data_IF_932258622115
#
_entry.id   IF_932258622115
#
_cell.length_a   1.000
_cell.length_b   1.000
_cell.length_c   1.000
_cell.angle_alpha   90.00
_cell.angle_beta   90.00
_cell.angle_gamma   90.00
#
_symmetry.space_group_name_H-M   'P 1'
#
loop_
_entity.id
_entity.type
_entity.pdbx_description
1 polymer ?
#
# COMPACT_ATOMS: atom_id res chain seq x y z
N UNK A 1 -4.93 -23.43 -4.76
CA UNK A 1 -5.38 -23.03 -4.25
C UNK A 1 -5.68 -21.73 -3.45
N UNK A 2 -3.85 -21.87 -3.15
CA UNK A 2 -3.82 -20.12 -2.47
C UNK A 2 -3.56 -19.19 -3.53
N UNK A 3 -3.41 -19.14 -4.77
CA UNK A 3 -3.70 -18.27 -5.35
C UNK A 3 -4.72 -17.37 -5.81
N UNK A 4 -5.97 -18.08 -5.52
CA UNK A 4 -7.32 -17.63 -5.52
C UNK A 4 -7.10 -16.65 -4.22
N UNK A 5 -6.49 -16.72 -2.94
CA UNK A 5 -6.52 -16.21 -1.97
C UNK A 5 -5.70 -15.04 -2.10
N UNK A 6 -4.68 -14.45 -2.80
CA UNK A 6 -4.11 -13.51 -2.96
C UNK A 6 -4.98 -12.86 -4.15
N UNK A 7 -5.45 -13.17 -5.40
CA UNK A 7 -6.76 -11.90 -6.22
C UNK A 7 -7.34 -11.92 -4.85
N UNK A 8 -8.35 -11.96 -4.29
CA UNK A 8 -9.23 -11.57 -3.45
C UNK A 8 -8.68 -10.22 -2.28
N UNK A 9 -7.84 -10.43 -2.03
CA UNK A 9 -7.59 -9.38 -1.07
C UNK A 9 -6.73 -8.73 -1.76
N UNK A 10 -6.21 -8.63 -2.94
CA UNK A 10 -5.39 -7.19 -3.89
C UNK A 10 -6.95 -6.27 -4.50
N UNK A 11 -8.00 -7.12 -4.56
CA UNK A 11 -8.64 -6.27 -5.25
C UNK A 11 -9.30 -4.91 -4.79
N UNK A 12 -9.53 -5.31 -3.62
CA UNK A 12 -9.96 -4.27 -2.76
C UNK A 12 -9.60 -2.69 -2.60
N UNK A 13 -8.11 -3.05 -1.60
CA UNK A 13 -6.94 -2.00 -1.59
C UNK A 13 -6.91 -1.11 -2.85
N UNK A 14 -6.57 -2.38 -4.21
CA UNK A 14 -6.19 -1.06 -5.10
C UNK A 14 -7.10 -0.90 -5.68
N UNK A 15 -8.46 -1.00 -5.76
CA UNK A 15 -9.87 0.07 -6.12
C UNK A 15 -9.52 1.13 -5.46
N UNK A 16 -9.34 1.18 -3.80
CA UNK A 16 -9.63 2.58 -3.44
C UNK A 16 -8.29 3.15 -3.62
N UNK A 17 -7.11 2.77 -4.35
CA UNK A 17 -5.87 3.35 -4.97
C UNK A 17 -6.59 4.00 -5.78
N UNK A 18 -7.18 3.38 -6.97
CA UNK A 18 -7.40 4.41 -7.74
C UNK A 18 -8.52 5.50 -7.71
N UNK A 19 -9.74 5.13 -6.83
CA UNK A 19 -10.39 5.64 -6.37
C UNK A 19 -9.55 7.17 -5.25
N UNK A 20 -8.41 7.17 -4.75
CA UNK A 20 -7.89 8.02 -4.08
C UNK A 20 -7.21 8.87 -5.21
N UNK A 21 -7.35 8.75 -6.41
CA UNK A 21 -6.56 9.30 -7.17
C UNK A 21 -8.00 10.06 -8.00
N UNK A 22 -7.83 11.38 -8.41
CA UNK A 22 -9.04 11.95 -9.11
C UNK A 22 -9.09 10.99 -10.62
N UNK A 23 -10.36 10.71 -10.82
CA UNK A 23 -11.19 9.99 -12.11
C UNK A 23 -10.54 10.82 -13.80
N UNK A 24 -11.24 12.25 -13.19
CA UNK A 24 -11.76 13.08 -14.08
C UNK A 24 -10.91 14.17 -14.28
N UNK A 25 -9.65 14.57 -13.54
CA UNK A 25 -9.06 15.39 -13.51
C UNK A 25 -7.47 14.63 -13.90
N UNK A 26 -6.20 15.66 -14.57
CA UNK A 26 -4.61 14.91 -14.48
C UNK A 26 -4.17 14.72 -13.10
N UNK A 27 -3.50 13.30 -13.40
CA UNK A 27 -3.45 12.93 -12.16
C UNK A 27 -1.11 13.45 -12.21
N UNK A 28 -1.25 14.27 -13.26
CA UNK A 28 0.40 14.54 -13.89
C UNK A 28 1.01 14.82 -12.44
N UNK A 29 2.09 14.30 -12.34
CA UNK A 29 3.26 14.65 -11.13
C UNK A 29 2.59 13.93 -9.42
N UNK A 30 1.53 13.24 -9.74
CA UNK A 30 0.94 12.41 -8.52
C UNK A 30 2.09 11.57 -8.18
N UNK A 31 1.89 11.50 -6.61
CA UNK A 31 3.42 10.52 -5.94
C UNK A 31 2.77 9.80 -5.07
N UNK A 32 2.81 8.67 -5.64
CA UNK A 32 2.03 7.11 -4.67
C UNK A 32 3.89 6.52 -4.16
N UNK A 33 3.32 5.92 -2.70
CA UNK A 33 4.19 5.44 -1.88
C UNK A 33 4.07 3.96 -1.66
N UNK A 34 4.30 2.87 -2.21
CA UNK A 34 3.90 1.79 -1.59
C UNK A 34 4.48 1.18 -1.08
N UNK A 35 4.26 0.57 -0.08
CA UNK A 35 5.36 -0.12 1.05
C UNK A 35 5.11 -1.72 1.04
N UNK A 36 5.44 -2.99 0.49
CA UNK A 36 4.77 -3.86 0.37
C UNK A 36 5.12 -4.32 -1.19
N UNK A 37 6.07 -4.51 -2.30
CA UNK A 37 5.56 -5.44 -3.78
C UNK A 37 4.82 -6.38 -3.57
N UNK A 38 5.03 -7.32 -2.91
CA UNK A 38 4.11 -8.48 -3.29
C UNK A 38 4.41 -9.21 -5.13
N UNK A 39 3.58 -9.44 -5.64
CA UNK A 39 3.29 -9.84 -6.76
C UNK A 39 3.20 -8.71 -7.71
N UNK A 40 3.50 -7.44 -7.42
CA UNK A 40 3.00 -5.84 -8.15
C UNK A 40 1.93 -5.98 -8.64
N UNK A 41 1.04 -6.66 -8.29
CA UNK A 41 -0.73 -6.68 -9.09
C UNK A 41 -1.15 -5.08 -8.54
N UNK A 42 -0.95 -4.70 -7.72
CA UNK A 42 -1.74 -3.30 -7.49
C UNK A 42 -0.80 -2.03 -8.37
N UNK A 43 0.57 -2.06 -7.78
CA UNK A 43 1.32 -1.19 -8.34
C UNK A 43 1.49 -1.45 -10.01
N UNK A 44 1.58 -2.47 -10.70
CA UNK A 44 1.07 -2.85 -12.37
C UNK A 44 -0.22 -2.67 -12.72
N UNK A 45 -1.04 -2.55 -11.97
CA UNK A 45 -2.40 -1.87 -12.60
C UNK A 45 -2.66 -0.53 -12.24
N UNK A 46 -2.45 -0.09 -11.92
CA UNK A 46 -2.06 1.49 -10.98
C UNK A 46 -1.40 1.97 -12.49
N UNK A 47 0.27 1.81 -12.73
CA UNK A 47 0.38 2.05 -13.92
C UNK A 47 -0.44 2.25 -14.98
N UNK A 48 -0.41 1.20 -15.36
CA UNK A 48 -1.15 0.49 -16.27
C UNK A 48 -2.77 1.97 -16.87
N UNK A 49 -3.66 1.63 -15.57
CA UNK A 49 -4.23 2.63 -15.72
C UNK A 49 -4.40 4.06 -15.36
N UNK A 50 -3.50 4.67 -14.42
CA UNK A 50 -2.47 6.04 -14.61
C UNK A 50 -1.44 6.35 -14.93
N UNK A 51 -0.50 5.84 -16.43
CA UNK A 51 0.46 6.38 -16.14
C UNK A 51 1.38 7.80 -15.89
N UNK A 52 0.64 8.63 -15.61
CA UNK A 52 0.96 9.81 -15.56
C UNK A 52 1.49 10.14 -13.98
N UNK A 53 0.89 9.23 -13.03
CA UNK A 53 1.65 9.29 -11.86
C UNK A 53 3.05 8.62 -11.37
N UNK A 54 3.73 8.96 -10.66
CA UNK A 54 4.84 8.22 -9.68
C UNK A 54 5.06 7.56 -9.18
N UNK A 55 4.96 6.10 -9.46
CA UNK A 55 4.60 5.17 -8.16
C UNK A 55 6.11 4.88 -7.72
N UNK A 56 6.48 4.80 -6.22
CA UNK A 56 7.59 4.43 -5.41
C UNK A 56 7.19 3.10 -4.83
N UNK A 57 7.72 2.04 -5.18
CA UNK A 57 7.27 0.66 -4.38
C UNK A 57 8.54 0.30 -3.58
N UNK A 58 8.84 0.00 -2.06
CA UNK A 58 9.80 -0.15 -1.59
C UNK A 58 9.25 -1.74 -1.08
N UNK A 59 9.90 -2.32 -1.28
CA UNK A 59 10.27 -4.06 -0.78
C UNK A 59 11.62 -4.14 -0.18
N UNK A 60 11.59 -4.87 0.80
CA UNK A 60 12.35 -5.41 1.53
C UNK A 60 12.98 -6.47 1.26
N UNK A 61 12.56 -7.52 0.78
CA UNK A 61 12.94 -8.85 -0.18
C UNK A 61 13.45 -8.56 -1.34
N UNK A 62 14.90 -8.40 -1.97
CA UNK A 62 15.39 -8.68 -3.28
C UNK A 62 14.60 -9.81 -4.30
N UNK A 63 14.93 -10.95 -3.73
CA UNK A 63 13.93 -11.86 -3.81
C UNK A 63 12.33 -11.78 -4.50
N UNK A 64 11.97 -11.22 -3.93
CA UNK A 64 10.31 -11.18 -4.29
C UNK A 64 10.33 -9.85 -5.66
N UNK A 65 11.33 -9.13 -5.31
CA UNK A 65 11.46 -8.35 -6.84
C UNK A 65 12.13 -9.24 -7.96
N UNK A 66 12.81 -10.15 -7.51
CA UNK A 66 13.19 -10.59 -8.72
C UNK A 66 11.90 -11.64 -9.53
N UNK A 67 11.71 -12.40 -8.39
CA UNK A 67 10.28 -13.22 -8.66
C UNK A 67 8.72 -12.50 -9.23
N UNK A 68 8.82 -11.13 -8.93
CA UNK A 68 7.86 -10.32 -9.29
C UNK A 68 8.53 -9.81 -10.91
N UNK A 69 9.75 -9.35 -10.87
CA UNK A 69 9.98 -8.98 -12.43
C UNK A 69 10.07 -10.13 -13.48
N UNK A 70 10.71 -11.39 -13.17
CA UNK A 70 10.75 -12.37 -13.73
C UNK A 70 9.41 -13.23 -14.25
N UNK A 71 8.19 -13.52 -13.33
CA UNK A 71 7.31 -14.10 -13.24
C UNK A 71 5.71 -13.00 -13.36
N UNK A 72 5.68 -12.07 -12.65
CA UNK A 72 4.65 -11.55 -12.47
C UNK A 72 4.64 -9.98 -13.29
N UNK A 73 5.21 -9.83 -14.27
CA UNK A 73 5.70 -9.08 -15.09
C UNK A 73 5.80 -7.31 -14.75
N UNK A 74 6.47 -7.29 -13.20
CA UNK A 74 6.59 -5.96 -12.93
C UNK A 74 8.30 -5.36 -13.85
N UNK A 75 7.55 -4.25 -14.38
CA UNK A 75 8.76 -3.50 -14.70
C UNK A 75 9.07 -2.32 -14.18
N UNK A 76 10.06 -2.00 -14.02
CA UNK A 76 10.68 -0.69 -13.80
C UNK A 76 10.35 0.23 -14.96
N UNK A 77 9.89 1.86 -14.86
CA UNK A 77 9.59 2.80 -16.17
C UNK A 77 9.76 3.84 -15.52
N UNK A 78 9.55 5.29 -16.47
CA UNK A 78 10.10 6.43 -15.87
C UNK A 78 8.84 6.70 -14.35
N UNK A 79 7.82 6.22 -14.11
CA UNK A 79 6.54 6.58 -13.96
C UNK A 79 6.90 5.51 -12.59
N UNK A 80 7.27 4.55 -12.66
CA UNK A 80 7.36 3.18 -11.49
C UNK A 80 8.70 2.65 -11.28
N UNK A 81 9.06 2.90 -10.42
CA UNK A 81 9.99 2.41 -9.70
C UNK A 81 10.00 1.70 -8.13
N UNK A 82 10.74 0.44 -8.14
CA UNK A 82 11.08 -0.66 -7.02
C UNK A 82 12.31 -0.35 -6.81
N UNK A 83 12.42 -0.47 -4.94
CA UNK A 83 13.42 0.44 -4.39
C UNK A 83 13.25 -1.10 -3.42
N UNK A 84 14.24 -1.91 -3.32
CA UNK A 84 15.11 -2.54 -2.18
C UNK A 84 15.43 -1.91 -0.81
N UNK A 85 14.53 -1.81 0.14
CA UNK A 85 14.83 -1.02 1.17
C UNK A 85 13.93 -1.44 2.47
N UNK A 86 14.59 -1.84 3.56
CA UNK A 86 13.48 -1.47 4.73
C UNK A 86 12.18 -0.14 4.44
N UNK A 87 11.05 -0.50 4.85
CA UNK A 87 10.14 0.50 4.26
C UNK A 87 10.00 1.63 5.38
N UNK A 88 10.36 1.43 6.74
CA UNK A 88 10.48 2.12 7.93
C UNK A 88 11.72 3.21 7.85
N UNK A 89 13.21 2.20 7.88
CA UNK A 89 14.01 3.71 7.13
C UNK A 89 13.98 4.50 5.49
N UNK A 90 12.97 3.92 4.53
CA UNK A 90 13.20 4.37 3.64
C UNK A 90 12.01 5.91 4.61
N UNK A 91 10.95 5.42 4.77
CA UNK A 91 9.55 6.57 5.62
C UNK A 91 10.94 7.66 6.76
N UNK A 92 11.85 7.33 6.96
CA UNK A 92 13.17 7.98 7.64
C UNK A 92 13.67 8.94 6.99
N UNK A 93 14.40 8.28 5.51
CA UNK A 93 14.53 9.33 4.87
C UNK A 93 13.96 9.96 4.02
N UNK A 94 13.13 9.03 3.65
CA UNK A 94 11.71 10.33 2.59
C UNK A 94 11.31 11.49 3.65
N UNK A 95 10.75 11.35 5.09
CA UNK A 95 10.82 12.72 5.96
C UNK A 95 11.74 13.50 5.83
N UNK A 96 13.14 13.27 6.11
CA UNK A 96 13.88 14.03 6.44
C UNK A 96 15.07 14.83 5.10
N UNK A 97 14.44 13.82 3.88
CA UNK A 97 14.16 14.74 2.26
C UNK A 97 13.18 15.37 2.30
N UNK A 98 12.09 15.47 2.78
CA UNK A 98 11.07 16.98 2.90
C UNK A 98 10.15 15.98 1.88
N UNK A 99 10.65 14.95 1.40
CA UNK A 99 9.27 14.08 0.24
C UNK A 99 8.13 14.17 0.55
N UNK A 100 7.03 14.47 -0.15
CA UNK A 100 5.47 14.13 -0.06
C UNK A 100 4.74 13.39 -0.92
N UNK A 101 4.12 12.50 -0.48
CA UNK A 101 3.46 11.80 -0.75
C UNK A 101 1.50 12.25 -1.03
N UNK A 102 0.91 11.73 -2.32
CA UNK A 102 -0.81 11.96 -2.31
C UNK A 102 -0.77 10.92 -2.11
N UNK A 103 -0.46 9.94 -2.08
CA UNK A 103 -0.85 8.20 -1.56
C UNK A 103 0.18 7.47 -0.79
N UNK A 104 0.09 7.03 0.22
CA UNK A 104 0.79 6.10 1.17
C UNK A 104 -0.08 4.54 1.01
N UNK A 105 0.18 3.84 0.34
CA UNK A 105 -0.30 1.88 0.20
C UNK A 105 0.64 1.17 0.93
N UNK A 106 -0.43 0.99 2.45
CA UNK A 106 0.76 0.12 3.33
C UNK A 106 0.40 -1.49 3.21
N UNK A 107 0.77 -2.19 2.17
CA UNK A 107 0.86 -3.82 2.40
C UNK A 107 1.74 -4.33 2.69
N UNK A 108 2.85 -4.15 3.76
CA UNK A 108 4.17 -5.13 3.97
C UNK A 108 3.55 -6.07 4.94
N UNK A 109 3.27 -7.22 4.35
CA UNK A 109 2.76 -8.30 5.17
C UNK A 109 4.10 -9.50 5.92
N UNK A 110 3.82 -10.32 7.02
CA UNK A 110 4.36 -11.54 7.17
C UNK A 110 4.61 -12.88 8.55
N UNK A 111 4.50 -13.30 9.39
CA UNK A 111 4.19 -14.09 10.05
C UNK A 111 3.45 -13.72 11.03
N UNK A 112 2.54 -14.12 11.50
CA UNK A 112 2.02 -13.88 13.02
C UNK A 112 0.51 -13.73 12.85
N UNK A 113 -0.24 -13.50 14.18
CA UNK A 113 -1.30 -13.01 14.19
C UNK A 113 -2.06 -11.77 13.81
N UNK A 114 -0.87 -10.47 13.38
CA UNK A 114 -2.18 -9.75 12.92
C UNK A 114 -0.53 -9.93 11.75
N UNK A 115 -0.78 -10.51 10.17
CA UNK A 115 -0.26 -10.89 9.16
C UNK A 115 0.14 -9.44 8.36
N UNK A 116 -0.96 -8.36 8.25
CA UNK A 116 -0.20 -7.13 7.65
C UNK A 116 -1.28 -5.80 8.03
N UNK A 117 -0.19 -4.98 8.73
CA UNK A 117 0.92 -4.51 8.17
C UNK A 117 1.77 -5.15 9.40
N UNK A 118 2.99 -5.98 9.08
CA UNK A 118 3.83 -6.49 10.14
C UNK A 118 4.33 -5.01 11.62
N UNK A 119 4.36 -6.04 12.55
CA UNK A 119 4.66 -4.55 13.80
C UNK A 119 5.57 -3.56 13.99
N UNK A 120 6.65 -3.44 13.10
CA UNK A 120 7.26 -2.12 13.07
C UNK A 120 6.61 -1.22 12.55
N UNK A 121 5.88 -1.58 11.59
CA UNK A 121 4.41 -0.18 11.02
C UNK A 121 3.75 0.37 11.65
N UNK A 122 3.61 -0.67 12.91
CA UNK A 122 1.93 -0.28 14.27
C UNK A 122 2.44 0.32 15.23
N UNK A 123 3.64 1.08 14.77
CA UNK A 123 4.22 1.86 16.26
C UNK A 123 3.45 3.44 16.34
N UNK A 124 2.82 4.05 17.08
CA UNK A 124 2.66 5.41 16.94
C UNK A 124 4.19 6.83 16.55
N UNK A 125 5.41 6.43 16.01
CA UNK A 125 6.44 6.93 15.96
C UNK A 125 6.15 6.37 14.00
N UNK A 126 5.90 5.44 13.84
CA UNK A 126 5.73 5.30 12.43
C UNK A 126 4.53 5.66 11.70
N UNK A 127 3.69 5.48 11.77
CA UNK A 127 1.94 5.99 12.00
C UNK A 127 2.12 7.61 12.03
N UNK A 128 3.46 8.37 12.62
CA UNK A 128 3.60 9.47 12.78
C UNK A 128 4.51 10.14 11.50
N UNK A 129 5.40 9.22 11.06
CA UNK A 129 6.14 9.31 9.74
C UNK A 129 5.33 9.15 8.64
N UNK A 130 4.57 8.40 8.55
CA UNK A 130 3.52 8.39 6.99
C UNK A 130 3.01 9.47 6.91
N UNK A 131 2.16 9.88 7.85
CA UNK A 131 1.48 10.85 8.29
C UNK A 131 2.58 12.48 8.18
N UNK A 132 3.96 12.82 8.27
CA UNK A 132 4.58 13.95 7.94
C UNK A 132 5.17 13.46 6.38
N UNK A 133 5.21 12.24 5.98
CA UNK A 133 5.84 12.08 4.36
C UNK A 133 4.24 12.42 3.00
N UNK A 134 3.21 12.43 4.29
CA UNK A 134 1.93 13.21 3.17
C UNK A 134 1.68 14.69 2.88
N UNK A 135 1.23 14.45 1.70
CA UNK A 135 0.91 15.94 1.40
C UNK A 135 -0.49 16.16 2.39
N UNK A 136 -1.06 17.68 2.47
CA UNK A 136 -2.32 17.94 3.34
C UNK A 136 -3.29 17.20 2.80
N UNK A 137 -3.95 17.17 1.83
CA UNK A 137 -4.42 16.44 1.34
C UNK A 137 -4.46 14.95 0.64
N UNK A 138 -3.50 14.38 0.94
CA UNK A 138 -2.70 12.86 0.68
C UNK A 138 -3.40 12.38 1.71
N UNK A 139 -3.86 10.81 1.05
CA UNK A 139 -4.41 9.43 1.84
C UNK A 139 -3.53 8.40 2.23
N UNK A 140 -3.78 8.03 3.49
CA UNK A 140 -2.92 6.62 3.32
C UNK A 140 -4.35 5.87 3.14
N UNK A 141 -3.74 4.44 3.01
CA UNK A 141 -4.60 2.96 2.65
C UNK A 141 -3.49 2.20 3.75
N UNK A 142 -3.83 1.19 4.41
CA UNK A 142 -3.70 -0.03 5.20
C UNK A 142 -4.26 -1.22 4.92
N UNK A 143 -3.71 -2.15 4.41
CA UNK A 143 -4.17 -3.05 4.52
C UNK A 143 -3.73 -4.09 5.46
N UNK A 144 -5.02 -4.68 6.37
CA UNK A 144 -4.91 -4.87 7.68
C UNK A 144 -5.60 -6.45 7.30
N UNK A 145 -4.85 -7.32 7.76
CA UNK A 145 -4.81 -8.57 7.80
C UNK A 145 -4.56 -9.35 9.20
N UNK A 146 -5.44 -10.32 9.20
CA UNK A 146 -5.16 -11.32 10.72
C UNK A 146 -5.12 -12.61 10.39
N UNK A 147 -4.56 -13.37 11.44
CA UNK A 147 -4.94 -14.83 11.37
C UNK A 147 -6.01 -15.22 11.78
N UNK A 148 -7.53 -15.80 11.52
CA UNK A 148 -8.13 -16.49 11.96
C UNK A 148 -7.83 -17.31 13.89
N UNK A 149 -8.30 -16.20 14.29
CA UNK A 149 -8.80 -17.01 16.28
C UNK A 149 -9.57 -18.09 15.68
N UNK A 150 -9.28 -19.70 16.05
CA UNK A 150 -10.97 -20.15 15.66
C UNK A 150 -11.88 -19.84 16.58
N UNK A 151 -12.37 -18.66 16.60
CA UNK A 151 -13.98 -18.98 17.24
C UNK A 151 -14.97 -18.32 16.28
N UNK A 152 -16.08 -18.56 15.71
CA UNK A 152 -17.54 -17.94 15.12
C UNK A 152 -17.32 -17.25 13.90
N UNK A 153 -17.21 -16.98 13.00
CA UNK A 153 -17.41 -16.34 11.95
C UNK A 153 -17.21 -15.31 11.89
N UNK A 154 -16.40 -14.24 11.65
CA UNK A 154 -16.49 -13.41 10.43
C UNK A 154 -14.59 -12.72 10.34
N UNK A 155 -14.72 -12.83 9.20
CA UNK A 155 -12.90 -12.12 8.91
C UNK A 155 -13.74 -10.73 8.51
N UNK A 156 -13.19 -9.74 9.75
CA UNK A 156 -13.35 -8.01 9.83
C UNK A 156 -12.00 -7.53 8.78
N UNK A 157 -12.44 -7.12 7.70
CA UNK A 157 -11.21 -6.44 7.04
C UNK A 157 -11.20 -5.01 7.39
N UNK A 158 -10.96 -4.54 8.25
CA UNK A 158 -10.82 -3.36 9.01
C UNK A 158 -9.74 -2.54 8.16
N UNK A 159 -10.79 -2.06 7.09
CA UNK A 159 -9.99 -0.82 6.04
C UNK A 159 -9.44 0.60 7.08
N UNK A 160 -8.43 1.51 7.16
CA UNK A 160 -8.33 2.34 7.70
C UNK A 160 -7.79 3.54 6.74
N UNK A 161 -8.92 4.32 6.15
CA UNK A 161 -8.68 5.42 5.37
C UNK A 161 -8.73 6.67 6.32
N UNK A 162 -7.86 7.58 5.94
CA UNK A 162 -7.57 8.86 7.40
C UNK A 162 -7.45 10.03 5.48
N UNK A 163 -9.27 10.88 5.74
CA UNK A 163 -8.81 11.53 5.20
C UNK A 163 -8.76 12.93 5.52
N UNK A 164 -8.39 12.78 7.09
CA UNK A 164 -9.51 14.44 7.95
C UNK A 164 -11.36 13.84 8.19
N UNK A 165 -11.31 12.51 8.85
CA UNK A 165 -12.02 12.03 9.34
C UNK A 165 -13.73 11.97 9.31
N UNK A 166 -14.37 11.43 8.97
CA UNK A 166 -15.52 11.37 9.03
C UNK A 166 -15.55 9.99 9.01
N UNK A 167 -16.13 9.27 10.28
CA UNK A 167 -16.47 7.62 10.36
C UNK A 167 -17.18 7.38 9.55
N UNK A 168 -17.24 6.18 8.47
CA UNK A 168 -18.69 5.60 8.45
C UNK A 168 -18.52 3.91 8.06
N UNK A 169 -19.04 3.86 9.38
CA UNK A 169 -19.23 2.33 10.22
C UNK A 169 -19.73 1.06 9.58
N UNK A 170 -19.56 0.40 8.57
CA UNK A 170 -19.74 -0.55 7.68
C UNK A 170 -20.88 -1.52 8.16
N UNK A 171 -20.48 -1.92 10.18
CA UNK A 171 -21.37 -2.37 10.34
C UNK A 171 -22.86 -2.88 10.99
N UNK A 172 -23.17 -1.68 9.80
CA UNK A 172 -24.67 -1.78 9.57
C UNK A 172 -25.37 -1.54 8.36
N UNK A 173 -25.23 -2.66 7.90
CA UNK A 173 -26.62 -2.96 7.20
C UNK A 173 -26.84 -4.66 8.00
#
# INVERSE_FOLDING_TARGET
HEIFGFTASTMLPGSFLLSSLSLDSSNYGKQVLSIGLGGGAVDMTLSVIKPEVNITVVELDPLDVTLATKWFGVTETKHHHVVVQDGVDFLKDAEMRGLKYDVVFLDACGSGTVICPVKAFRTASVMKMMKNVLKETGTIIINLATEKAEANGNVECTQVRFPTVPFINPCKQ
#
